data_IF_695527817018
#
_entry.id   IF_695527817018
#
_cell.length_a   1.000
_cell.length_b   1.000
_cell.length_c   1.000
_cell.angle_alpha   90.00
_cell.angle_beta   90.00
_cell.angle_gamma   90.00
#
_symmetry.space_group_name_H-M   'P 1'
#
loop_
_entity.id
_entity.type
_entity.pdbx_description
1 polymer ?
#
# COMPACT_ATOMS: atom_id res chain seq x y z
N UNK A 1 -13.81 -20.42 0.97
CA UNK A 1 -12.68 -21.36 0.48
C UNK A 1 -12.17 -20.10 1.42
N UNK A 2 -11.03 -20.67 1.89
CA UNK A 2 -10.22 -20.13 2.66
C UNK A 2 -9.23 -19.39 2.05
N UNK A 3 -9.24 -18.08 2.06
CA UNK A 3 -8.22 -17.27 1.04
C UNK A 3 -7.26 -17.48 1.40
N UNK A 4 -6.18 -17.80 0.97
CA UNK A 4 -4.74 -18.53 0.92
C UNK A 4 -4.33 -16.76 1.48
N UNK A 5 -3.60 -16.59 2.55
CA UNK A 5 -3.15 -14.83 2.29
C UNK A 5 -1.81 -15.37 1.65
N UNK A 6 -1.90 -14.07 0.79
CA UNK A 6 -0.53 -14.27 -0.30
C UNK A 6 0.48 -13.47 0.10
N UNK A 7 1.89 -13.74 0.61
CA UNK A 7 2.38 -12.80 1.15
C UNK A 7 4.30 -12.94 0.30
N UNK A 8 5.00 -12.12 0.59
CA UNK A 8 6.12 -12.27 0.23
C UNK A 8 7.08 -13.08 1.01
N UNK A 9 7.80 -14.57 0.65
CA UNK A 9 8.52 -14.99 1.60
C UNK A 9 10.05 -14.98 1.42
N UNK A 10 10.89 -14.58 0.40
CA UNK A 10 11.90 -14.70 0.37
C UNK A 10 12.41 -13.85 -0.80
N UNK A 11 13.76 -13.28 -1.03
CA UNK A 11 14.34 -12.47 -1.93
C UNK A 11 15.75 -12.86 -1.64
N UNK A 12 15.83 -13.27 -3.13
CA UNK A 12 17.75 -13.89 -3.60
C UNK A 12 18.24 -12.97 -4.70
N UNK A 13 19.57 -12.08 -4.36
CA UNK A 13 19.63 -11.14 -5.45
C UNK A 13 21.24 -11.13 -5.55
N UNK A 14 21.83 -11.38 -6.80
CA UNK A 14 23.47 -11.84 -7.53
C UNK A 14 23.59 -10.40 -7.76
N UNK A 15 24.88 -9.83 -7.69
CA UNK A 15 25.27 -8.71 -8.63
C UNK A 15 24.72 -7.42 -7.93
N UNK A 16 24.14 -7.14 -6.71
CA UNK A 16 23.52 -6.00 -6.39
C UNK A 16 24.18 -4.88 -6.31
N UNK A 17 24.91 -3.95 -7.08
CA UNK A 17 24.88 -2.85 -6.79
C UNK A 17 26.78 -3.29 -6.46
N UNK A 18 27.24 -4.01 -7.32
CA UNK A 18 28.85 -4.62 -7.76
C UNK A 18 28.81 -5.65 -6.20
N UNK A 19 27.98 -5.82 -5.92
CA UNK A 19 28.39 -6.69 -4.38
C UNK A 19 28.67 -8.25 -4.67
N UNK A 20 29.91 -8.71 -4.51
CA UNK A 20 30.45 -10.11 -4.75
C UNK A 20 29.45 -10.66 -4.02
N UNK A 21 29.29 -10.65 -2.64
CA UNK A 21 28.52 -11.72 -2.14
C UNK A 21 26.97 -11.64 -2.60
N UNK A 22 25.98 -12.76 -2.76
CA UNK A 22 24.71 -12.82 -2.62
C UNK A 22 23.89 -12.22 -1.54
N UNK A 23 23.20 -11.87 -1.67
CA UNK A 23 22.04 -11.46 -0.95
C UNK A 23 20.90 -12.51 -0.94
N UNK A 24 20.89 -12.81 0.49
CA UNK A 24 19.37 -14.11 0.40
C UNK A 24 18.79 -13.24 1.70
N UNK A 25 17.00 -12.83 1.42
CA UNK A 25 16.67 -12.43 2.65
C UNK A 25 15.50 -12.91 2.49
N UNK A 26 14.56 -13.79 3.92
CA UNK A 26 13.53 -14.48 4.13
C UNK A 26 13.25 -13.37 5.13
N UNK A 27 11.29 -13.04 4.97
CA UNK A 27 10.64 -12.62 5.41
C UNK A 27 9.73 -13.15 6.03
N UNK A 28 9.35 -12.22 7.29
CA UNK A 28 8.60 -12.59 8.49
C UNK A 28 7.09 -12.41 7.26
N UNK A 29 5.95 -12.75 8.08
CA UNK A 29 4.62 -12.21 7.74
C UNK A 29 3.74 -11.55 7.63
N UNK A 30 4.33 -10.11 9.01
CA UNK A 30 3.92 -9.26 9.48
C UNK A 30 4.63 -7.77 9.44
N UNK A 31 5.61 -8.15 9.46
CA UNK A 31 6.97 -6.76 9.85
C UNK A 31 8.33 -7.12 9.10
N UNK A 32 8.77 -6.28 8.83
CA UNK A 32 10.16 -7.02 8.02
C UNK A 32 11.14 -5.25 8.06
N UNK A 33 11.67 -5.07 9.36
CA UNK A 33 12.76 -4.00 9.12
C UNK A 33 13.76 -3.77 8.60
N UNK A 34 14.49 -3.08 7.64
CA UNK A 34 15.75 -3.25 7.22
C UNK A 34 16.43 -2.15 7.63
N UNK A 35 17.61 -2.50 8.20
CA UNK A 35 18.33 -1.50 9.27
C UNK A 35 19.77 -1.72 8.35
N UNK A 36 20.59 -0.69 8.59
CA UNK A 36 21.94 -0.73 7.50
C UNK A 36 22.72 0.99 8.14
N UNK A 37 23.78 0.94 7.58
CA UNK A 37 24.14 2.47 6.97
C UNK A 37 23.74 2.59 5.89
N UNK A 38 24.18 4.36 5.36
CA UNK A 38 23.80 4.87 4.59
C UNK A 38 24.37 4.18 3.36
N UNK A 39 24.17 3.82 2.09
CA UNK A 39 24.40 3.24 1.10
C UNK A 39 24.19 1.64 1.33
N UNK A 40 23.84 1.20 2.22
CA UNK A 40 23.80 0.06 2.40
C UNK A 40 22.48 -0.89 1.37
N UNK A 41 21.89 -0.15 0.83
CA UNK A 41 20.61 -0.65 -0.54
C UNK A 41 19.73 -1.12 -0.10
N UNK A 42 19.19 -0.53 1.12
CA UNK A 42 17.31 -0.36 1.95
C UNK A 42 16.67 0.29 1.10
N UNK A 43 16.67 1.14 0.38
CA UNK A 43 15.82 1.69 -0.05
C UNK A 43 15.84 0.48 -1.93
N UNK A 44 16.76 0.63 -2.14
CA UNK A 44 16.98 -0.67 -3.63
C UNK A 44 16.03 -1.72 -3.63
N UNK A 45 16.37 -2.31 -2.49
CA UNK A 45 16.12 -3.64 -1.69
C UNK A 45 14.58 -3.67 -1.80
N UNK A 46 14.00 -2.40 -0.92
CA UNK A 46 12.22 -2.17 -1.33
C UNK A 46 11.93 -2.21 -2.87
N UNK A 47 12.87 -1.35 -3.67
CA UNK A 47 12.30 -0.81 -4.98
C UNK A 47 12.82 -2.01 -5.74
N UNK A 48 13.68 -3.05 -5.24
CA UNK A 48 13.47 -4.99 -5.79
C UNK A 48 12.19 -5.50 -5.79
N UNK A 49 11.66 -5.76 -4.89
CA UNK A 49 10.94 -6.71 -4.66
C UNK A 49 9.55 -5.79 -5.09
N UNK A 50 9.46 -4.72 -4.90
CA UNK A 50 8.38 -4.00 -5.91
C UNK A 50 8.01 -4.10 -6.79
N UNK A 51 9.51 -3.94 -7.66
CA UNK A 51 9.70 -4.31 -9.23
C UNK A 51 9.16 -5.74 -9.42
N UNK A 52 9.80 -6.81 -8.90
CA UNK A 52 9.51 -7.92 -8.99
C UNK A 52 8.24 -8.78 -8.94
N UNK A 53 7.35 -7.81 -8.12
CA UNK A 53 5.88 -8.18 -7.62
C UNK A 53 5.14 -7.94 -8.25
N UNK A 54 5.58 -6.13 -8.71
CA UNK A 54 4.49 -5.79 -10.15
C UNK A 54 4.76 -6.37 -11.42
N UNK A 55 5.59 -6.99 -11.70
CA UNK A 55 6.41 -7.06 -13.00
C UNK A 55 6.59 -6.04 -14.22
N UNK A 56 7.09 -5.12 -13.19
CA UNK A 56 7.80 -3.98 -13.59
C UNK A 56 9.13 -3.87 -14.21
N UNK A 57 9.69 -4.79 -15.08
CA UNK A 57 10.45 -5.62 -15.74
C UNK A 57 11.33 -4.61 -16.06
N UNK A 58 11.21 -3.55 -17.12
CA UNK A 58 11.42 -2.28 -17.42
C UNK A 58 12.36 -1.48 -16.36
N UNK A 59 11.20 -0.99 -15.60
CA UNK A 59 11.53 -0.27 -14.30
C UNK A 59 12.93 -0.95 -13.72
N UNK A 60 12.54 -2.07 -13.73
CA UNK A 60 13.25 -2.79 -12.59
C UNK A 60 15.30 -3.21 -13.17
N UNK A 61 15.36 -3.49 -14.44
CA UNK A 61 16.12 -2.94 -15.24
C UNK A 61 17.32 -2.19 -15.50
N UNK A 62 16.48 -0.87 -15.54
CA UNK A 62 16.83 0.61 -15.78
C UNK A 62 17.11 1.26 -14.54
N UNK A 63 16.77 0.71 -13.44
CA UNK A 63 16.65 1.79 -12.23
C UNK A 63 17.96 0.87 -11.40
N UNK A 64 18.14 -0.20 -11.72
CA UNK A 64 18.95 -1.31 -10.46
C UNK A 64 19.93 -2.23 -11.34
N UNK A 65 20.85 -2.02 -10.78
CA UNK A 65 21.84 -2.92 -10.97
C UNK A 65 22.03 -4.20 -10.65
N UNK A 66 22.17 -4.98 -11.01
CA UNK A 66 22.08 -6.67 -10.71
C UNK A 66 22.48 -7.57 -11.42
N UNK A 67 22.81 -8.94 -11.21
CA UNK A 67 23.07 -9.89 -12.23
C UNK A 67 22.17 -11.09 -12.39
N UNK A 68 21.43 -11.70 -10.62
CA UNK A 68 20.50 -12.25 -10.77
C UNK A 68 19.42 -11.74 -9.50
N UNK A 69 18.20 -11.91 -10.04
CA UNK A 69 17.34 -11.45 -8.86
C UNK A 69 15.86 -12.10 -8.77
N UNK A 70 15.37 -13.13 -7.97
CA UNK A 70 14.40 -14.30 -7.39
C UNK A 70 12.95 -13.47 -6.22
N UNK A 71 11.93 -13.47 -6.62
CA UNK A 71 11.31 -13.26 -5.50
C UNK A 71 10.49 -14.08 -5.27
N UNK A 72 10.21 -15.23 -4.03
CA UNK A 72 9.38 -15.96 -3.61
C UNK A 72 8.65 -15.96 -2.78
N UNK A 73 6.72 -15.99 -3.44
CA UNK A 73 6.14 -15.51 -2.59
C UNK A 73 5.34 -16.81 -2.19
N UNK A 74 4.31 -16.72 -1.34
CA UNK A 74 3.30 -18.43 -0.51
C UNK A 74 2.89 -18.98 -1.70
N UNK A 75 3.20 -19.07 -3.09
CA UNK A 75 2.16 -19.02 -3.87
C UNK A 75 3.04 -19.36 -5.50
N UNK A 76 3.65 -18.61 -5.52
CA UNK A 76 4.77 -18.02 -7.21
C UNK A 76 6.04 -17.91 -6.86
N UNK A 77 7.02 -17.89 -8.00
CA UNK A 77 8.17 -17.70 -7.82
C UNK A 77 8.82 -16.82 -9.20
N UNK A 78 8.87 -15.71 -9.39
CA UNK A 78 10.17 -14.58 -10.55
C UNK A 78 11.31 -14.71 -10.40
N UNK A 79 12.01 -15.10 -11.16
CA UNK A 79 13.14 -14.79 -11.02
C UNK A 79 13.65 -13.72 -12.77
N UNK A 80 14.85 -13.15 -12.31
CA UNK A 80 15.04 -12.56 -13.66
C UNK A 80 17.03 -12.30 -14.01
N UNK A 81 17.45 -12.41 -14.96
CA UNK A 81 18.70 -13.06 -15.08
C UNK A 81 19.17 -12.07 -16.22
N UNK A 82 20.17 -11.33 -15.66
CA UNK A 82 20.82 -10.33 -16.69
C UNK A 82 21.95 -11.08 -17.47
N UNK A 83 21.84 -11.02 -18.78
CA UNK A 83 23.44 -11.16 -19.82
C UNK A 83 23.74 -10.17 -20.09
N UNK A 84 24.77 -8.92 -19.24
CA UNK A 84 24.72 -7.52 -19.56
C UNK A 84 26.26 -8.17 -20.94
N UNK A 85 26.50 -9.12 -21.40
CA UNK A 85 27.35 -9.21 -22.33
C UNK A 85 26.38 -9.28 -23.87
N UNK A 86 25.37 -9.97 -23.88
CA UNK A 86 24.41 -10.37 -24.77
C UNK A 86 23.11 -9.19 -24.70
N UNK A 87 23.42 -8.26 -23.76
CA UNK A 87 21.99 -7.66 -23.65
C UNK A 87 20.54 -7.90 -23.34
N UNK A 88 20.77 -9.12 -22.91
CA UNK A 88 19.47 -9.70 -22.59
C UNK A 88 18.88 -9.82 -21.42
N UNK A 89 17.93 -10.44 -20.92
CA UNK A 89 17.40 -10.67 -19.90
C UNK A 89 16.17 -12.10 -20.17
N UNK A 90 16.83 -12.61 -19.00
CA UNK A 90 15.42 -13.98 -19.09
C UNK A 90 14.57 -14.01 -17.73
N UNK A 91 13.74 -14.31 -17.99
CA UNK A 91 13.00 -14.39 -17.04
C UNK A 91 11.79 -15.44 -16.86
N UNK A 92 12.00 -16.40 -15.69
CA UNK A 92 11.45 -17.19 -14.91
C UNK A 92 10.37 -17.08 -14.04
N UNK A 93 9.44 -17.78 -14.61
CA UNK A 93 7.83 -17.90 -13.78
C UNK A 93 7.58 -19.05 -13.31
N UNK A 94 7.39 -19.63 -12.03
CA UNK A 94 6.86 -20.86 -11.61
C UNK A 94 7.28 -22.07 -12.17
N UNK A 95 6.75 -22.76 -12.83
CA UNK A 95 6.63 -24.24 -13.56
C UNK A 95 6.74 -23.64 -15.43
N UNK A 96 6.70 -22.61 -15.23
CA UNK A 96 7.02 -22.11 -17.11
C UNK A 96 7.84 -22.10 -17.33
N UNK A 97 8.38 -22.25 -18.92
CA UNK A 97 9.93 -22.25 -19.35
C UNK A 97 10.21 -21.00 -19.36
N UNK A 98 11.49 -20.12 -19.05
CA UNK A 98 11.76 -19.25 -19.00
C UNK A 98 12.20 -18.64 -20.50
N UNK A 99 11.60 -17.26 -20.49
CA UNK A 99 12.22 -16.36 -21.91
C UNK A 99 12.95 -15.49 -21.73
N UNK A 100 13.38 -15.03 -22.74
CA UNK A 100 14.82 -14.31 -22.78
C UNK A 100 14.09 -12.84 -23.59
N UNK A 101 14.15 -11.85 -23.16
CA UNK A 101 14.07 -10.43 -23.99
C UNK A 101 15.14 -10.13 -24.55
N UNK A 102 15.31 -9.68 -25.76
CA UNK A 102 16.88 -8.92 -26.44
C UNK A 102 16.36 -7.34 -25.86
N UNK A 103 17.27 -6.58 -25.80
CA UNK A 103 16.71 -4.82 -26.04
C UNK A 103 16.11 -4.36 -27.25
N UNK A 104 15.79 -5.07 -28.38
CA UNK A 104 14.54 -4.36 -29.13
C UNK A 104 13.28 -5.03 -28.41
N UNK A 105 13.05 -5.97 -28.06
CA UNK A 105 11.75 -6.60 -27.07
C UNK A 105 11.70 -5.78 -26.15
N UNK A 106 12.83 -4.60 -25.66
CA UNK A 106 12.68 -3.86 -24.33
C UNK A 106 12.07 -2.21 -24.80
N UNK A 107 12.35 -2.63 -25.85
CA UNK A 107 12.02 -0.85 -26.57
C UNK A 107 10.59 -0.92 -27.09
N UNK A 108 10.27 -2.09 -27.98
CA UNK A 108 9.00 -2.34 -28.39
C UNK A 108 7.98 -2.25 -26.92
N UNK A 109 7.86 -2.85 -25.87
CA UNK A 109 7.62 -3.01 -25.08
C UNK A 109 7.10 -1.61 -23.99
N UNK A 110 8.19 -1.10 -24.22
CA UNK A 110 7.94 1.18 -23.50
C UNK A 110 7.67 1.69 -24.80
N UNK A 111 7.33 1.30 -26.10
CA UNK A 111 6.59 1.64 -26.70
C UNK A 111 4.66 1.69 -26.92
N UNK A 112 5.10 0.77 -26.08
CA UNK A 112 3.51 -0.04 -25.67
C UNK A 112 2.87 -0.65 -27.01
N UNK A 113 3.81 -1.60 -28.00
CA UNK A 113 3.27 -1.90 -28.92
C UNK A 113 2.49 -3.27 -28.20
N UNK A 114 1.28 -3.42 -28.86
CA UNK A 114 0.93 -4.94 -28.79
C UNK A 114 1.68 -6.38 -29.07
N UNK A 115 2.17 -6.90 -28.34
CA UNK A 115 3.20 -7.60 -28.52
C UNK A 115 2.68 -9.21 -27.64
N UNK A 116 2.97 -10.61 -27.98
CA UNK A 116 3.21 -12.20 -27.08
C UNK A 116 3.73 -11.82 -25.92
N UNK A 117 4.32 -10.90 -25.58
CA UNK A 117 5.27 -10.53 -25.09
C UNK A 117 4.50 -9.84 -23.36
N UNK A 118 2.93 -9.06 -24.25
CA UNK A 118 2.22 -8.51 -23.11
C UNK A 118 1.34 -9.26 -22.13
N UNK A 119 1.40 -10.53 -23.34
CA UNK A 119 0.58 -11.27 -22.34
C UNK A 119 1.18 -12.26 -21.09
N UNK A 120 2.29 -12.16 -20.95
CA UNK A 120 3.31 -12.74 -19.84
C UNK A 120 3.23 -11.69 -19.24
N UNK A 121 3.10 -10.68 -19.16
CA UNK A 121 3.21 -9.82 -18.16
C UNK A 121 1.84 -9.67 -17.53
N UNK A 122 1.00 -9.64 -18.59
CA UNK A 122 -0.53 -9.98 -17.63
C UNK A 122 -0.37 -11.26 -16.58
N UNK A 123 0.10 -12.19 -17.38
CA UNK A 123 0.21 -13.29 -16.22
C UNK A 123 1.01 -12.99 -14.42
N UNK A 124 2.02 -12.50 -15.18
CA UNK A 124 2.96 -11.78 -13.55
C UNK A 124 1.88 -11.11 -12.77
N UNK A 125 1.47 -10.17 -13.10
CA UNK A 125 0.09 -9.07 -12.88
C UNK A 125 -1.09 -9.97 -12.21
N UNK A 126 -1.54 -11.17 -12.92
CA UNK A 126 -2.23 -11.64 -12.07
C UNK A 126 -1.62 -12.60 -10.77
N UNK A 127 -0.26 -13.28 -11.06
CA UNK A 127 0.01 -13.81 -9.84
C UNK A 127 0.97 -12.59 -8.52
N UNK A 128 1.04 -11.50 -9.02
CA UNK A 128 1.04 -9.98 -8.16
C UNK A 128 0.19 -10.45 -6.53
N UNK A 129 0.90 -9.70 -5.86
CA UNK A 129 0.56 -9.22 -4.83
C UNK A 129 0.17 -8.07 -4.39
N UNK A 130 -1.16 -7.46 -3.86
CA UNK A 130 -1.45 -6.07 -3.68
C UNK A 130 -0.30 -5.32 -3.24
N UNK A 131 0.04 -4.22 -3.21
CA UNK A 131 1.47 -3.56 -2.84
C UNK A 131 1.03 -2.08 -2.68
N UNK A 132 1.34 -1.51 -1.92
CA UNK A 132 1.22 -0.04 -1.33
C UNK A 132 2.95 0.65 -1.37
N UNK A 133 3.42 1.48 -1.91
CA UNK A 133 4.74 1.74 -1.68
C UNK A 133 4.68 3.23 -1.42
N UNK A 134 5.01 3.56 -0.15
CA UNK A 134 5.58 4.68 0.40
C UNK A 134 6.91 5.32 0.12
N UNK A 135 7.64 6.17 -1.09
CA UNK A 135 8.88 6.40 -1.43
C UNK A 135 9.74 7.23 -0.48
N UNK A 136 10.83 7.33 0.18
CA UNK A 136 11.83 8.31 0.60
C UNK A 136 11.60 9.95 0.21
N UNK A 137 11.11 9.79 -1.54
CA UNK A 137 10.94 11.02 -1.75
C UNK A 137 9.22 11.01 -2.15
N UNK A 138 8.33 11.69 -1.16
CA UNK A 138 6.92 12.11 -0.87
C UNK A 138 7.00 13.59 -0.76
N UNK A 139 6.02 14.09 -1.05
CA UNK A 139 5.78 15.48 -1.38
C UNK A 139 4.46 15.96 -0.10
N UNK A 140 5.03 16.69 1.27
CA UNK A 140 3.79 16.34 1.87
C UNK A 140 3.41 17.93 1.95
N UNK A 141 2.01 17.51 1.61
CA UNK A 141 1.23 19.34 1.61
C UNK A 141 1.89 20.69 2.73
N UNK A 142 2.28 21.32 2.01
CA UNK A 142 3.21 22.56 3.55
C UNK A 142 4.01 22.71 3.36
N UNK A 143 4.96 21.91 2.77
CA UNK A 143 6.40 22.13 2.79
C UNK A 143 6.92 23.67 1.95
N UNK A 144 7.82 24.57 2.67
CA UNK A 144 8.05 25.87 2.28
C UNK A 144 9.04 25.74 0.37
N UNK A 145 8.37 26.20 -0.18
CA UNK A 145 8.60 26.67 -1.59
C UNK A 145 9.95 28.00 -1.16
N UNK A 146 10.91 27.57 -1.48
CA UNK A 146 11.53 29.30 -1.41
C UNK A 146 11.85 29.94 -2.68
N UNK A 147 10.31 30.18 -3.26
CA UNK A 147 10.36 31.03 -4.51
C UNK A 147 10.46 32.27 -3.56
N UNK A 148 11.05 32.97 -3.56
CA UNK A 148 11.07 34.45 -2.82
C UNK A 148 11.14 35.58 -4.11
N UNK A 149 10.10 35.13 -5.12
CA UNK A 149 10.01 35.65 -6.25
C UNK A 149 8.61 35.82 -7.29
N UNK A 150 7.97 35.23 -6.56
CA UNK A 150 6.65 34.93 -7.76
C UNK A 150 6.12 36.10 -7.99
N UNK A 151 6.20 36.68 -9.04
CA UNK A 151 4.87 37.74 -9.72
C UNK A 151 3.53 37.83 -9.16
N UNK A 152 2.78 38.27 -8.27
CA UNK A 152 1.46 37.91 -7.90
C UNK A 152 0.74 37.80 -9.30
N UNK A 153 1.25 38.03 -10.38
CA UNK A 153 0.36 38.35 -11.64
C UNK A 153 0.36 36.61 -12.56
N UNK A 154 1.44 35.79 -11.37
CA UNK A 154 1.52 34.16 -12.00
C UNK A 154 1.44 33.23 -10.63
N UNK A 155 0.80 33.37 -9.72
CA UNK A 155 1.32 32.54 -8.35
C UNK A 155 0.06 31.69 -8.39
N UNK A 156 -0.79 31.61 -9.09
CA UNK A 156 -1.89 30.39 -8.82
C UNK A 156 -1.70 29.08 -9.89
N UNK A 157 -0.74 29.00 -10.74
CA UNK A 157 -0.55 27.97 -11.24
C UNK A 157 0.88 27.14 -11.06
N UNK A 158 1.84 27.19 -10.02
CA UNK A 158 3.32 26.54 -10.27
C UNK A 158 3.02 25.61 -8.81
N UNK A 159 1.95 25.41 -7.94
CA UNK A 159 2.22 24.37 -6.70
C UNK A 159 1.03 23.66 -7.29
N UNK A 160 0.21 23.64 -8.16
CA UNK A 160 -0.75 22.52 -8.81
C UNK A 160 -0.22 21.99 -9.86
N UNK A 161 0.98 22.50 -10.17
CA UNK A 161 1.93 22.12 -11.57
C UNK A 161 2.91 21.17 -11.00
N UNK A 162 3.27 21.03 -9.97
CA UNK A 162 4.25 19.99 -8.96
C UNK A 162 3.47 19.17 -8.74
N UNK A 163 2.16 19.42 -8.03
CA UNK A 163 1.21 18.41 -7.42
C UNK A 163 0.62 17.30 -8.77
N UNK A 164 0.22 17.80 -9.74
CA UNK A 164 0.01 17.37 -11.12
C UNK A 164 0.87 16.52 -11.67
N UNK A 165 2.05 17.20 -11.31
CA UNK A 165 3.09 16.23 -12.57
C UNK A 165 3.38 14.91 -11.41
N UNK A 166 3.67 15.20 -9.75
CA UNK A 166 3.72 13.73 -9.31
C UNK A 166 2.55 13.13 -9.25
N UNK A 167 1.42 13.86 -9.13
CA UNK A 167 0.06 12.34 -9.36
C UNK A 167 -0.02 11.86 -9.93
N UNK A 168 0.50 12.37 -11.37
CA UNK A 168 0.74 12.17 -12.73
C UNK A 168 1.55 11.45 -12.90
N UNK A 169 2.95 11.28 -12.05
CA UNK A 169 4.19 10.12 -11.90
C UNK A 169 3.19 8.80 -11.15
N UNK A 170 2.81 9.20 -10.16
CA UNK A 170 2.08 8.08 -9.50
C UNK A 170 1.27 7.33 -9.95
N UNK A 171 0.43 8.26 -10.93
CA UNK A 171 -0.91 7.23 -11.52
C UNK A 171 -0.32 6.27 -12.88
N UNK A 172 1.26 6.78 -13.50
CA UNK A 172 2.35 6.19 -14.35
C UNK A 172 2.60 4.70 -13.82
N UNK A 173 3.48 5.24 -12.46
CA UNK A 173 4.21 3.75 -11.86
C UNK A 173 2.85 2.58 -11.42
N UNK A 174 1.16 3.71 -10.56
CA UNK A 174 0.59 2.66 -9.98
C UNK A 174 -0.18 1.28 -11.09
N UNK A 175 -0.91 0.80 -11.02
CA UNK A 175 -1.56 -0.01 -11.34
C UNK A 175 -3.13 -0.41 -10.19
N UNK A 176 -3.84 -0.88 -10.98
CA UNK A 176 -4.79 -1.83 -9.85
C UNK A 176 -4.27 -2.04 -8.88
N UNK A 177 -3.15 -3.15 -8.70
CA UNK A 177 -3.18 -3.44 -7.34
C UNK A 177 -1.56 -3.16 -6.81
N UNK A 178 -1.13 -2.05 -7.62
CA UNK A 178 0.03 -1.45 -7.07
C UNK A 178 -0.03 -0.46 -7.18
N UNK A 179 0.14 -0.14 -5.72
CA UNK A 179 -0.30 1.83 -5.25
C UNK A 179 1.70 2.35 -4.96
N UNK A 180 1.74 3.35 -5.87
CA UNK A 180 2.60 4.13 -5.71
C UNK A 180 2.70 5.63 -5.04
N UNK A 181 2.56 5.89 -3.96
CA UNK A 181 2.20 7.13 -3.34
C UNK A 181 3.41 8.37 -3.07
N UNK A 182 3.18 8.90 -3.93
CA UNK A 182 3.96 10.30 -4.09
C UNK A 182 3.95 11.54 -3.40
N UNK A 183 2.88 11.29 -3.25
CA UNK A 183 2.21 12.70 -2.07
C UNK A 183 1.03 12.63 -1.67
N UNK A 184 1.21 13.29 -0.16
CA UNK A 184 0.43 13.13 0.85
C UNK A 184 -0.41 14.51 1.07
N UNK A 185 -1.40 14.78 0.35
CA UNK A 185 -1.96 15.48 1.56
C UNK A 185 -3.55 15.63 2.20
N UNK A 186 -3.94 16.30 2.71
CA UNK A 186 -5.67 15.95 3.86
C UNK A 186 -6.00 15.98 2.46
N UNK A 187 -6.22 16.38 1.06
CA UNK A 187 -7.41 16.14 0.08
C UNK A 187 -7.27 14.72 -0.12
N UNK A 188 -5.89 14.15 -0.46
CA UNK A 188 -6.06 12.74 -0.60
C UNK A 188 -6.50 11.84 0.36
N UNK A 189 -6.35 11.88 1.48
CA UNK A 189 -6.82 11.06 2.81
C UNK A 189 -8.27 11.26 2.82
N UNK A 190 -8.49 12.54 2.76
CA UNK A 190 -10.36 12.82 2.80
C UNK A 190 -11.10 12.04 1.19
N UNK A 191 -10.29 12.30 0.27
CA UNK A 191 -10.97 11.25 -0.84
C UNK A 191 -10.96 10.45 -0.57
N UNK A 192 -10.04 9.31 -0.10
CA UNK A 192 -9.59 7.97 0.11
C UNK A 192 -10.91 7.58 0.94
N UNK A 193 -10.89 8.64 2.31
CA UNK A 193 -12.42 7.95 3.01
C UNK A 193 -13.48 8.26 2.63
N UNK A 194 -13.97 9.59 1.72
CA UNK A 194 -15.01 9.68 0.88
C UNK A 194 -15.24 8.30 -0.25
N UNK A 195 -14.27 7.98 -0.47
CA UNK A 195 -14.34 6.66 -1.44
C UNK A 195 -14.47 5.44 -0.92
N UNK A 196 -13.86 5.47 0.00
CA UNK A 196 -13.65 3.86 0.57
C UNK A 196 -15.78 3.97 1.68
N UNK A 197 -15.40 4.99 1.85
CA UNK A 197 -17.19 5.06 2.74
C UNK A 197 -18.45 4.83 1.86
N UNK A 198 -18.73 5.39 0.52
CA UNK A 198 -19.37 5.64 -0.72
C UNK A 198 -19.45 3.63 -1.29
N UNK A 199 -18.54 3.28 -1.37
CA UNK A 199 -18.30 1.88 -1.83
C UNK A 199 -18.96 1.31 -0.20
N UNK A 200 -18.34 1.40 0.89
CA UNK A 200 -19.02 0.51 2.04
C UNK A 200 -20.42 0.36 2.10
N UNK A 201 -21.02 2.16 1.70
CA UNK A 201 -22.28 2.07 1.63
C UNK A 201 -23.32 1.64 0.71
N UNK A 202 -22.76 1.29 -0.13
CA UNK A 202 -23.05 1.01 -1.74
C UNK A 202 -23.66 -0.61 -1.16
N UNK A 203 -22.24 -1.41 -0.48
CA UNK A 203 -22.50 -2.51 -0.64
C UNK A 203 -23.85 -3.04 0.31
N UNK A 204 -23.77 -2.13 1.76
CA UNK A 204 -24.96 -2.15 2.78
C UNK A 204 -26.28 -2.18 2.34
N UNK A 205 -26.27 -1.10 1.26
CA UNK A 205 -27.75 -0.80 0.41
C UNK A 205 -27.88 -1.63 -0.14
N UNK A 206 -27.16 -2.43 -0.97
CA UNK A 206 -27.11 -3.77 -1.94
C UNK A 206 -28.01 -5.19 -0.57
N UNK A 207 -27.39 -5.12 0.13
CA UNK A 207 -27.65 -6.33 1.13
C UNK A 207 -28.86 -6.24 1.76
N UNK A 208 -28.88 -5.05 2.57
CA UNK A 208 -30.56 -4.39 2.90
C UNK A 208 -31.50 -4.70 2.06
N UNK A 209 -31.57 -4.00 0.70
CA UNK A 209 -32.27 -4.54 -0.65
C UNK A 209 -32.53 -6.14 -0.76
N UNK A 210 -31.65 -7.08 -0.59
CA UNK A 210 -31.94 -8.09 -1.17
C UNK A 210 -32.56 -9.18 0.27
N UNK A 211 -31.94 -8.60 1.49
CA UNK A 211 -32.79 -9.80 2.65
C UNK A 211 -34.31 -8.50 2.73
N UNK A 212 -34.43 -7.43 2.43
CA UNK A 212 -35.72 -6.60 2.49
C UNK A 212 -36.61 -7.78 1.76
N UNK A 213 -36.11 -7.80 0.21
CA UNK A 213 -36.95 -8.91 -0.71
C UNK A 213 -37.27 -10.22 -0.17
N UNK A 214 -36.56 -10.69 0.63
CA UNK A 214 -36.79 -11.82 1.35
C UNK A 214 -37.32 -11.87 2.20
N UNK A 215 -37.69 -11.12 3.19
CA UNK A 215 -38.41 -11.18 4.57
C UNK A 215 -39.63 -10.67 3.90
N UNK A 216 -40.12 -9.71 2.63
CA UNK A 216 -41.45 -9.66 2.01
C UNK A 216 -41.55 -10.72 1.80
N UNK A 217 -41.50 -11.88 0.89
CA UNK A 217 -41.41 -13.14 0.50
C UNK A 217 -41.88 -13.69 1.81
N UNK A 218 -41.12 -13.84 2.62
CA UNK A 218 -41.22 -14.89 3.66
C UNK A 218 -43.00 -14.27 4.37
N UNK A 219 -43.11 -12.84 4.12
CA UNK A 219 -44.74 -12.22 4.67
C UNK A 219 -45.74 -13.13 3.84
N UNK A 220 -45.63 -12.75 2.73
CA UNK A 220 -46.47 -13.27 1.99
C UNK A 220 -46.48 -14.50 1.58
N UNK A 221 -45.73 -15.87 1.73
CA UNK A 221 -45.90 -17.02 1.77
C UNK A 221 -46.22 -17.42 3.52
N UNK A 222 -48.15 -18.20 3.43
CA UNK A 222 -48.66 -18.51 4.23
C UNK A 222 -48.43 -19.78 4.93
N UNK A 223 -46.93 -19.42 5.12
CA UNK A 223 -46.79 -21.65 5.16
C UNK A 223 -46.42 -21.67 6.61
N UNK A 224 -45.86 -20.72 7.77
CA UNK A 224 -45.51 -21.02 9.00
C UNK A 224 -46.64 -20.19 9.89
N UNK A 225 -46.56 -20.52 10.83
CA UNK A 225 -47.58 -19.62 12.36
C UNK A 225 -46.85 -18.61 12.18
N UNK A 226 -47.54 -17.70 12.64
CA UNK A 226 -47.38 -16.08 12.39
C UNK A 226 -46.14 -15.79 13.98
N UNK A 227 -45.98 -16.93 14.50
CA UNK A 227 -44.92 -16.60 15.53
C UNK A 227 -43.91 -16.71 15.26
N UNK A 228 -43.89 -18.00 14.56
CA UNK A 228 -42.43 -18.56 13.85
C UNK A 228 -42.17 -17.99 12.53
N UNK A 229 -42.79 -16.83 12.22
CA UNK A 229 -42.54 -15.88 11.21
C UNK A 229 -41.77 -14.43 11.41
N UNK A 230 -42.38 -14.17 12.52
CA UNK A 230 -41.54 -13.13 13.55
C UNK A 230 -40.88 -13.56 14.05
N UNK A 231 -40.41 -14.34 14.56
CA UNK A 231 -39.00 -14.92 15.27
C UNK A 231 -38.18 -14.62 13.75
N UNK A 232 -38.33 -15.75 12.51
CA UNK A 232 -37.53 -15.60 11.45
C UNK A 232 -37.11 -14.15 10.93
N UNK A 233 -37.94 -13.62 11.15
CA UNK A 233 -37.78 -11.70 10.62
C UNK A 233 -37.14 -10.92 11.92
N UNK A 234 -36.90 -11.64 12.75
CA UNK A 234 -36.64 -10.42 14.23
C UNK A 234 -34.89 -11.31 14.03
N UNK A 235 -35.11 -12.38 13.51
CA UNK A 235 -33.72 -13.05 13.57
C UNK A 235 -32.63 -12.17 12.22
N UNK A 236 -33.09 -12.34 10.87
CA UNK A 236 -32.89 -11.48 9.85
C UNK A 236 -32.40 -10.15 10.20
N UNK A 237 -33.21 -9.68 10.44
CA UNK A 237 -32.98 -7.97 11.16
C UNK A 237 -31.95 -7.93 12.04
N UNK A 238 -31.54 -8.40 13.06
CA UNK A 238 -30.42 -8.28 13.62
C UNK A 238 -29.27 -8.85 13.09
N UNK A 239 -29.41 -9.95 12.43
CA UNK A 239 -28.25 -10.51 10.99
C UNK A 239 -27.99 -9.02 10.05
N UNK A 240 -28.69 -8.34 9.95
CA UNK A 240 -28.73 -7.43 9.08
C UNK A 240 -28.01 -6.22 9.79
N UNK A 241 -28.11 -6.18 10.68
CA UNK A 241 -27.67 -5.00 11.56
C UNK A 241 -25.66 -5.42 12.31
N UNK A 242 -25.64 -6.73 12.69
CA UNK A 242 -24.24 -7.33 12.59
C UNK A 242 -23.57 -7.35 11.22
N UNK A 243 -24.44 -7.77 10.38
CA UNK A 243 -23.41 -7.39 8.88
C UNK A 243 -23.02 -5.99 8.68
N UNK A 244 -23.96 -4.58 9.21
CA UNK A 244 -23.78 -3.32 8.80
C UNK A 244 -22.77 -3.45 10.12
N UNK A 245 -22.36 -3.75 11.56
CA UNK A 245 -21.74 -3.38 12.31
C UNK A 245 -19.92 -3.56 11.15
N UNK A 246 -20.06 -5.13 11.08
CA UNK A 246 -18.71 -5.90 10.50
C UNK A 246 -18.74 -4.79 8.88
N UNK A 247 -19.27 -4.31 8.78
CA UNK A 247 -18.89 -3.65 7.53
C UNK A 247 -18.45 -1.99 7.99
N UNK A 248 -18.75 -1.36 9.10
CA UNK A 248 -18.49 -0.14 9.21
C UNK A 248 -17.26 -0.22 10.49
N UNK A 249 -16.87 -1.91 10.61
CA UNK A 249 -15.95 -1.89 11.74
C UNK A 249 -14.30 -0.65 11.13
N UNK A 250 -14.05 -0.81 9.90
CA UNK A 250 -12.68 -0.67 9.92
C UNK A 250 -12.83 1.13 9.95
N UNK A 251 -14.09 1.57 9.68
CA UNK A 251 -14.33 3.23 9.89
C UNK A 251 -14.46 3.33 11.60
N UNK A 252 -15.13 2.73 12.16
CA UNK A 252 -15.28 2.65 13.58
C UNK A 252 -14.04 2.93 14.65
N UNK A 253 -13.40 1.55 13.92
CA UNK A 253 -11.71 1.11 14.25
C UNK A 253 -10.72 2.78 13.67
N UNK A 254 -10.81 3.27 12.54
CA UNK A 254 -9.86 3.99 12.45
C UNK A 254 -10.15 5.34 12.91
N UNK A 255 -11.80 5.87 13.36
CA UNK A 255 -12.32 6.60 13.95
C UNK A 255 -12.00 7.19 14.97
N UNK A 256 -11.66 6.29 16.19
CA UNK A 256 -11.37 5.71 17.25
C UNK A 256 -9.79 6.07 17.54
N UNK A 257 -8.90 5.51 16.56
CA UNK A 257 -7.96 5.60 17.13
C UNK A 257 -7.00 6.98 16.21
N UNK A 258 -7.73 7.43 15.32
CA UNK A 258 -7.46 8.96 14.90
C UNK A 258 -7.87 10.41 16.11
N UNK A 259 -9.16 9.94 16.80
CA UNK A 259 -9.32 10.35 17.63
C UNK A 259 -8.38 10.45 19.11
N UNK A 260 -7.83 9.66 19.35
CA UNK A 260 -7.19 9.04 20.07
C UNK A 260 -5.46 9.84 19.66
N UNK A 261 -4.87 9.57 18.78
CA UNK A 261 -3.79 10.51 17.96
C UNK A 261 -3.89 11.95 18.03
N UNK A 262 -5.04 12.22 17.88
CA UNK A 262 -5.13 13.87 17.21
C UNK A 262 -6.04 14.69 18.29
N UNK A 263 -6.29 13.98 18.97
CA UNK A 263 -7.55 14.61 20.03
C UNK A 263 -7.14 16.17 20.57
N UNK A 264 -5.66 16.30 20.62
CA UNK A 264 -4.95 17.97 21.21
C UNK A 264 -5.65 18.79 19.60
N UNK A 265 -5.92 18.15 18.63
CA UNK A 265 -5.63 18.95 16.92
C UNK A 265 -7.56 19.38 17.45
N UNK A 266 -8.56 18.04 17.68
CA UNK A 266 -9.54 18.55 17.55
C UNK A 266 -10.20 18.10 16.45
N UNK A 267 -9.91 17.08 16.11
CA UNK A 267 -10.17 15.96 14.77
C UNK A 267 -10.86 14.96 15.00
N UNK A 268 -12.08 14.76 15.04
CA UNK A 268 -12.93 14.03 15.53
C UNK A 268 -13.32 13.54 14.45
N UNK A 269 -13.28 12.19 13.74
CA UNK A 269 -14.35 11.68 12.64
C UNK A 269 -15.17 10.76 13.30
N UNK A 270 -16.00 10.82 14.61
CA UNK A 270 -17.09 9.92 15.35
C UNK A 270 -18.34 10.05 14.22
N UNK A 271 -18.63 10.92 13.26
CA UNK A 271 -19.64 10.78 12.59
C UNK A 271 -19.43 11.37 11.05
N UNK A 272 -18.49 10.03 10.40
CA UNK A 272 -18.16 10.13 9.19
C UNK A 272 -19.52 10.03 8.14
N UNK A 273 -19.81 11.11 7.75
CA UNK A 273 -20.68 11.73 6.56
C UNK A 273 -20.75 12.17 5.81
N UNK A 274 -21.24 12.05 4.37
CA UNK A 274 -20.61 12.74 3.25
C UNK A 274 -20.41 14.31 3.42
N UNK A 275 -19.39 14.80 3.54
CA UNK A 275 -19.05 16.33 3.28
C UNK A 275 -18.91 16.19 4.62
N UNK A 276 -18.39 16.02 6.05
CA UNK A 276 -18.48 16.33 7.45
C UNK A 276 -16.83 15.96 7.22
N UNK A 277 -16.54 14.86 7.00
CA UNK A 277 -14.56 14.47 6.88
C UNK A 277 -13.87 15.98 5.90
N UNK A 278 -14.33 16.95 5.64
CA UNK A 278 -14.05 17.90 4.87
C UNK A 278 -13.39 19.23 5.79
N UNK A 279 -14.60 19.08 7.30
CA UNK A 279 -15.07 19.75 7.83
C UNK A 279 -13.76 19.49 9.19
N UNK A 280 -14.24 18.41 9.43
CA UNK A 280 -13.45 17.47 9.93
C UNK A 280 -11.38 17.63 10.30
N UNK A 281 -11.04 17.42 8.92
CA UNK A 281 -9.73 17.18 8.53
C UNK A 281 -9.29 18.89 7.78
N UNK A 282 -8.52 20.01 8.49
CA UNK A 282 -8.24 20.84 7.97
C UNK A 282 -6.77 20.89 7.95
N UNK A 283 -6.19 21.30 6.37
CA UNK A 283 -4.92 20.93 6.16
C UNK A 283 -3.85 21.78 7.12
N UNK A 284 -4.38 23.08 7.59
CA UNK A 284 -3.73 24.23 8.08
C UNK A 284 -3.45 23.79 10.00
N UNK A 285 -4.09 22.58 10.20
CA UNK A 285 -4.31 22.34 11.55
C UNK A 285 -3.01 21.16 11.44
N UNK A 286 -2.69 20.52 11.23
CA UNK A 286 -1.93 19.56 10.49
C UNK A 286 -0.58 19.92 10.45
N UNK A 287 0.60 19.31 11.09
CA UNK A 287 2.30 19.31 10.74
C UNK A 287 2.84 18.04 9.60
N UNK A 288 3.33 18.84 8.69
CA UNK A 288 3.77 17.10 8.16
C UNK A 288 4.16 15.65 8.50
N UNK A 289 4.27 15.77 10.25
CA UNK A 289 4.95 14.65 10.51
C UNK A 289 3.23 13.89 10.60
N UNK A 290 1.99 14.84 11.32
CA UNK A 290 0.95 14.24 11.25
C UNK A 290 0.15 13.87 10.20
N UNK A 291 0.40 14.54 9.38
CA UNK A 291 -0.35 14.16 7.55
C UNK A 291 0.32 13.05 7.31
N UNK A 292 1.65 12.86 7.65
CA UNK A 292 2.05 11.40 6.83
C UNK A 292 1.58 10.23 8.02
N UNK A 293 1.67 10.37 9.55
CA UNK A 293 1.28 9.52 10.31
C UNK A 293 -0.24 8.75 10.15
N UNK A 294 -1.09 10.20 9.59
CA UNK A 294 -2.53 10.03 9.34
C UNK A 294 -2.60 9.12 7.85
N UNK A 295 -2.28 9.21 7.36
CA UNK A 295 -2.03 9.06 5.41
C UNK A 295 -1.48 7.61 5.89
N UNK A 296 -0.27 6.80 6.59
CA UNK A 296 -0.22 5.72 6.82
C UNK A 296 -1.11 5.20 7.56
N UNK A 297 -2.00 5.53 8.47
CA UNK A 297 -2.59 4.85 9.46
C UNK A 297 -3.99 4.82 8.07
N UNK A 298 -4.40 5.53 7.98
CA UNK A 298 -5.81 5.56 6.84
C UNK A 298 -5.37 4.60 5.61
N UNK A 299 -4.37 4.61 4.65
CA UNK A 299 -4.04 3.59 3.56
C UNK A 299 -3.87 2.45 4.62
N UNK A 300 -3.42 1.97 5.48
CA UNK A 300 -3.07 0.64 6.39
C UNK A 300 -4.80 0.39 6.48
N UNK A 301 -5.75 1.30 6.82
CA UNK A 301 -7.46 0.95 7.45
C UNK A 301 -7.70 0.38 6.72
N UNK A 302 -7.78 0.67 4.70
CA UNK A 302 -8.18 0.20 4.26
C UNK A 302 -7.99 -0.84 2.71
N UNK A 303 -6.92 -1.17 3.45
CA UNK A 303 -6.11 -2.55 2.70
C UNK A 303 -5.99 -3.54 3.41
N UNK A 304 -6.51 -4.78 3.48
CA UNK A 304 -6.18 -6.04 3.75
C UNK A 304 -5.41 -6.83 2.59
N UNK A 305 -4.44 -7.86 3.18
CA UNK A 305 -3.96 -8.83 2.61
C UNK A 305 -3.14 -8.34 1.60
N UNK A 306 -2.23 -6.57 1.41
CA UNK A 306 -0.73 -5.86 0.57
C UNK A 306 -0.13 -6.34 1.75
N UNK A 307 1.13 -6.05 0.86
CA UNK A 307 2.74 -5.98 1.03
C UNK A 307 2.58 -4.53 0.86
N UNK A 308 2.88 -3.82 2.50
CA UNK A 308 2.84 -2.33 2.23
C UNK A 308 4.54 -2.03 2.27
N UNK A 309 5.09 -1.25 1.77
CA UNK A 309 6.51 -0.81 1.66
C UNK A 309 6.52 1.00 1.90
N UNK A 310 7.33 1.01 3.32
CA UNK A 310 7.31 2.45 3.70
C UNK A 310 8.99 2.69 3.52
N UNK A 311 9.50 3.70 3.13
CA UNK A 311 10.95 3.80 3.16
C UNK A 311 11.18 5.13 3.53
N UNK A 312 11.97 5.14 4.60
CA UNK A 312 12.39 6.36 5.45
C UNK A 312 10.91 6.89 6.57
N UNK A 313 9.92 5.76 7.06
CA UNK A 313 9.28 6.63 7.64
C UNK A 313 9.33 7.45 8.94
N UNK A 314 10.28 7.00 9.38
CA UNK A 314 11.01 8.73 10.64
C UNK A 314 10.54 10.04 9.49
N UNK A 315 11.10 10.21 8.67
CA UNK A 315 11.26 11.88 8.07
C UNK A 315 10.02 12.38 8.45
N UNK A 316 9.94 13.41 9.24
CA UNK A 316 9.16 14.02 9.27
C UNK A 316 8.56 13.92 10.62
N UNK A 317 8.53 12.95 11.36
CA UNK A 317 7.66 12.44 12.15
C UNK A 317 8.72 12.86 13.72
N UNK A 318 7.86 13.12 14.60
CA UNK A 318 8.40 13.49 15.95
C UNK A 318 8.64 12.10 16.96
N UNK A 319 9.93 12.26 17.39
CA UNK A 319 10.47 10.96 18.33
C UNK A 319 9.06 9.57 18.86
N UNK A 320 8.52 10.33 19.61
CA UNK A 320 7.27 9.88 19.89
C UNK A 320 6.10 8.73 18.79
N UNK A 321 6.07 9.38 18.12
CA UNK A 321 5.38 8.93 16.78
C UNK A 321 6.15 7.92 16.06
N UNK A 322 7.49 8.11 16.16
CA UNK A 322 8.18 6.75 15.77
C UNK A 322 7.83 5.99 16.55
N UNK A 323 7.65 5.56 17.72
CA UNK A 323 8.04 4.24 18.85
C UNK A 323 6.08 3.85 18.74
N UNK A 324 5.73 4.59 18.14
CA UNK A 324 3.86 4.28 18.13
C UNK A 324 3.65 4.22 16.63
N UNK A 325 4.34 4.40 15.60
CA UNK A 325 3.93 4.11 14.17
C UNK A 325 4.05 2.31 14.18
N UNK A 326 4.72 1.77 14.38
CA UNK A 326 4.79 -0.01 14.14
C UNK A 326 3.41 -0.54 14.56
N UNK A 327 3.58 -0.29 16.93
CA UNK A 327 2.12 -0.79 16.95
C UNK A 327 0.92 -0.44 16.26
N UNK A 328 0.75 1.15 16.11
CA UNK A 328 -0.43 1.49 15.82
C UNK A 328 -0.79 0.58 14.54
N UNK A 329 0.52 0.74 13.42
CA UNK A 329 0.03 0.18 11.99
C UNK A 329 -0.81 -1.35 12.15
N UNK A 330 0.03 -2.33 13.08
CA UNK A 330 -0.15 -3.63 13.35
C UNK A 330 -1.45 -4.09 13.84
N UNK A 331 -1.67 -3.24 14.93
CA UNK A 331 -2.82 -2.83 15.90
C UNK A 331 -4.10 -2.78 14.56
N UNK A 332 -3.95 -2.03 13.71
CA UNK A 332 -5.65 -2.50 12.90
C UNK A 332 -6.09 -3.82 12.38
N UNK A 333 -5.29 -5.19 12.48
CA UNK A 333 -5.41 -6.20 12.18
C UNK A 333 -6.28 -6.94 10.85
N UNK A 334 -5.26 -6.37 9.92
CA UNK A 334 -5.85 -6.23 8.51
C UNK A 334 -5.04 -7.34 7.54
N UNK A 335 -3.82 -8.00 8.63
CA UNK A 335 -3.20 -8.60 7.74
C UNK A 335 -2.00 -8.30 6.46
N UNK A 336 -1.57 -7.01 6.67
CA UNK A 336 -0.76 -6.52 5.55
C UNK A 336 0.61 -7.13 6.20
N UNK A 337 1.38 -6.86 5.11
CA UNK A 337 2.84 -7.79 5.60
C UNK A 337 3.33 -5.92 5.32
N UNK A 338 4.24 -5.67 6.53
CA UNK A 338 4.86 -4.42 6.07
C UNK A 338 6.03 -4.40 6.38
N UNK A 339 7.35 -4.07 5.15
CA UNK A 339 8.55 -3.50 4.92
C UNK A 339 8.72 -2.47 4.77
N UNK A 340 9.60 -1.55 5.78
CA UNK A 340 10.06 -0.79 6.43
C UNK A 340 11.82 -0.55 6.30
N UNK A 341 12.08 0.37 5.46
CA UNK A 341 13.80 0.75 5.52
C UNK A 341 13.45 2.35 6.15
N UNK A 342 14.69 1.80 7.23
CA UNK A 342 14.46 2.85 8.51
C UNK A 342 15.86 2.98 9.19
N UNK A 343 16.26 4.12 9.41
CA UNK A 343 17.54 4.48 10.13
C UNK A 343 17.13 4.53 11.83
N UNK A 344 15.82 4.88 12.01
CA UNK A 344 15.39 5.17 13.59
C UNK A 344 15.65 4.29 14.78
N UNK A 345 16.08 4.25 15.43
CA UNK A 345 16.57 3.06 16.61
C UNK A 345 14.81 3.16 17.21
N UNK A 346 14.49 4.33 17.31
CA UNK A 346 12.90 4.43 17.52
C UNK A 346 11.63 3.35 17.33
N UNK A 347 11.86 3.08 15.82
CA UNK A 347 11.41 2.21 15.37
C UNK A 347 11.52 0.61 15.33
N UNK A 348 13.32 0.32 15.15
CA UNK A 348 13.25 -0.76 14.96
C UNK A 348 13.63 -1.60 16.71
N UNK A 349 13.85 -0.91 17.49
CA UNK A 349 14.48 -1.14 18.53
C UNK A 349 13.76 -2.03 19.68
N UNK A 350 12.44 -1.97 19.25
CA UNK A 350 11.54 -3.08 19.79
C UNK A 350 11.28 -4.25 19.16
N UNK A 351 11.64 -4.47 18.18
CA UNK A 351 11.26 -5.47 16.86
C UNK A 351 12.81 -6.12 16.39
N UNK A 352 13.58 -6.30 17.34
CA UNK A 352 14.98 -6.88 17.04
C UNK A 352 14.88 -8.31 16.25
N UNK A 353 13.61 -8.75 16.71
CA UNK A 353 13.57 -10.57 15.72
C UNK A 353 12.89 -10.03 14.21
N UNK A 354 12.50 -8.87 14.34
CA UNK A 354 11.85 -8.25 12.84
C UNK A 354 13.27 -7.80 11.62
N UNK A 355 14.30 -7.40 12.65
CA UNK A 355 14.85 -6.73 11.70
C UNK A 355 15.74 -7.64 10.45
N UNK A 356 16.38 -6.92 9.71
CA UNK A 356 17.15 -7.25 8.90
C UNK A 356 18.24 -6.57 8.39
N UNK A 357 19.31 -7.01 9.15
CA UNK A 357 20.19 -6.38 9.06
C UNK A 357 20.96 -6.28 7.47
N UNK A 358 21.72 -5.14 7.09
CA UNK A 358 22.20 -5.32 5.52
C UNK A 358 23.40 -4.90 5.93
N UNK A 359 24.20 -3.96 6.48
CA UNK A 359 25.45 -4.38 6.68
C UNK A 359 25.81 -4.23 8.20
N UNK A 360 26.90 -4.44 8.49
CA UNK A 360 27.54 -5.09 9.85
C UNK A 360 27.46 -3.65 10.71
N UNK A 361 27.31 -2.81 10.45
CA UNK A 361 26.62 -1.40 11.43
C UNK A 361 25.65 -1.13 11.08
N UNK A 362 24.62 -0.77 12.00
CA UNK A 362 23.47 0.15 11.59
C UNK A 362 22.80 1.22 11.59
N UNK A 363 24.05 1.75 11.25
CA UNK A 363 24.54 3.52 10.65
C UNK A 363 23.38 4.41 12.06
N UNK A 364 24.02 3.93 12.93
CA UNK A 364 23.34 5.19 14.65
C UNK A 364 24.77 5.50 14.59
#
# INVERSE_FOLDING_TARGET
IKQVNKMIKKLVVEGLNNRKIPLELNFHSDLNLLTGKNGSSKTTILKLIWFLNAGKILSLVKEINFTYAELTTSNSFISIKRDLENNTVTIGLDKEKPFTLSDLNLREIELRRPTRINEKFMEINKLSIPTIFFPTFRRIEGGFTMDEGVDPRFGIGRQDQIRDALEEFSRRISSKNQRFITSISTDDIVTLLNKEYSSINALINLGQKQKSDEIIRKIKVKEKSEKETLKDIQTDIENMEKERETFLKPYTTLSELITSIFQHKGINLSNLTLGEVNNAISSDKLSAGEKQMLSFICYNAFTKNHSIFIDEPELSLHPDWQRTLVPTLLNQGNNNQFFMATHSPFIFSKYSDKEIILSNDKGI
#
